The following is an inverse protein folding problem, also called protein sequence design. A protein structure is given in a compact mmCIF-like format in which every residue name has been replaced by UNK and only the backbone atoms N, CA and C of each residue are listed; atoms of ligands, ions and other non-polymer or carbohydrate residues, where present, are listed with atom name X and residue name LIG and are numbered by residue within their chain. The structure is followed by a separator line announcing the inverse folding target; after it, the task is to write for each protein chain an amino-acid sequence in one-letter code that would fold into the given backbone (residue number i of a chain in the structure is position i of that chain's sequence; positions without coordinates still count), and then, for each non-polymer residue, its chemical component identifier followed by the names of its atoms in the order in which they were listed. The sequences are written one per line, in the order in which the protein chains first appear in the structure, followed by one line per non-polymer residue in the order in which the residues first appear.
data_IF_994541287141
#
_entry.id   IF_994541287141
#
_cell.length_a   1.000
_cell.length_b   1.000
_cell.length_c   1.000
_cell.angle_alpha   90.00
_cell.angle_beta   90.00
_cell.angle_gamma   90.00
#
_symmetry.space_group_name_H-M   'P 1'
#
loop_
_entity.id
_entity.type
_entity.pdbx_description
1 polymer ?
#
# COMPACT_ATOMS: atom_id res chain seq x y z
N UNK A 1 0.53 13.81 -14.77
CA UNK A 1 1.24 13.47 -13.60
C UNK A 1 0.87 12.59 -12.59
N UNK A 2 1.58 11.40 -12.00
CA UNK A 2 0.57 10.30 -10.97
C UNK A 2 0.62 11.00 -9.50
N UNK A 3 -0.39 10.77 -8.60
CA UNK A 3 -0.53 10.95 -7.93
C UNK A 3 0.41 10.51 -6.68
N UNK A 4 1.08 11.41 -5.51
CA UNK A 4 1.93 10.60 -4.73
C UNK A 4 0.78 10.39 -3.49
N UNK A 5 1.52 9.02 -2.86
CA UNK A 5 0.79 8.97 -1.64
C UNK A 5 1.49 9.79 -0.23
N UNK A 6 0.55 10.38 0.21
CA UNK A 6 1.02 10.94 1.34
C UNK A 6 1.17 10.15 2.96
N UNK A 7 -0.27 9.29 2.84
CA UNK A 7 -0.50 9.10 4.11
C UNK A 7 -1.13 7.59 3.68
N UNK A 8 -0.49 6.67 4.53
CA UNK A 8 -1.62 5.37 4.54
C UNK A 8 -2.22 4.33 5.71
N UNK A 9 -3.35 3.90 5.79
CA UNK A 9 -3.94 3.06 6.75
C UNK A 9 -4.41 1.69 6.91
N UNK A 10 -3.95 0.81 7.19
CA UNK A 10 -4.64 -0.03 7.44
C UNK A 10 -6.12 -0.22 8.47
N UNK A 11 -7.06 -0.86 7.24
CA UNK A 11 -8.42 -0.77 7.40
C UNK A 11 -8.91 -2.12 8.07
N UNK A 12 -8.67 -3.32 7.26
CA UNK A 12 -9.42 -4.39 7.33
C UNK A 12 -9.47 -5.56 6.25
N UNK A 13 -8.79 -6.80 6.58
CA UNK A 13 -8.48 -7.41 5.47
C UNK A 13 -7.02 -7.43 4.52
N UNK A 14 -7.54 -6.56 3.15
CA UNK A 14 -5.99 -6.51 2.29
C UNK A 14 -6.98 -4.69 2.03
N UNK A 15 -7.82 -4.49 2.59
CA UNK A 15 -8.46 -2.62 2.47
C UNK A 15 -7.36 -2.04 3.08
N UNK A 16 -6.90 -1.27 2.78
CA UNK A 16 -6.44 0.65 2.78
C UNK A 16 -6.76 1.76 2.37
N UNK A 17 -6.95 2.41 3.78
CA UNK A 17 -6.93 4.05 3.50
C UNK A 17 -5.88 4.97 2.78
N UNK A 18 -6.26 5.35 1.92
CA UNK A 18 -4.95 6.26 1.40
C UNK A 18 -5.15 7.57 1.02
N UNK A 19 -4.44 8.52 1.30
CA UNK A 19 -4.21 9.92 1.25
C UNK A 19 -3.40 10.67 0.12
N UNK A 20 -3.68 11.30 -1.07
CA UNK A 20 -2.62 11.80 -1.78
C UNK A 20 -1.92 13.00 -1.85
N UNK A 21 -1.16 13.80 -2.10
CA UNK A 21 -0.51 14.60 -2.14
C UNK A 21 -1.43 15.88 -2.39
N UNK A 22 -2.78 15.62 -3.54
CA UNK A 22 -3.46 16.86 -3.96
C UNK A 22 -4.28 16.54 -3.24
N UNK A 23 -4.42 16.04 -1.87
CA UNK A 23 -5.85 15.94 -0.87
C UNK A 23 -6.85 14.90 -1.28
N UNK A 24 -6.36 14.32 -2.32
CA UNK A 24 -7.72 13.12 -3.08
C UNK A 24 -7.05 12.09 -2.06
N UNK A 25 -8.24 11.31 -1.56
CA UNK A 25 -8.16 9.77 -0.31
C UNK A 25 -9.55 8.80 -0.62
N UNK A 26 -9.27 7.84 -0.18
CA UNK A 26 -10.66 6.99 -0.16
C UNK A 26 -9.83 5.52 0.46
N UNK A 27 -10.88 4.44 -0.03
CA UNK A 27 -10.40 2.94 0.56
C UNK A 27 -10.40 2.42 -0.68
N UNK A 28 -9.17 1.27 -0.51
CA UNK A 28 -8.79 0.90 -1.69
C UNK A 28 -8.57 -0.02 -1.55
N UNK A 29 -9.38 -1.63 -2.03
CA UNK A 29 -8.81 -3.25 -1.66
C UNK A 29 -7.95 -3.62 -2.39
N UNK A 30 -6.68 -3.91 -1.93
CA UNK A 30 -5.80 -4.63 -2.68
C UNK A 30 -5.29 -6.05 -3.00
N UNK A 31 -6.47 -7.09 -2.75
CA UNK A 31 -6.85 -8.07 -3.03
C UNK A 31 -6.39 -8.49 -4.52
N UNK A 32 -6.86 -7.92 -5.29
CA UNK A 32 -6.60 -8.17 -6.31
C UNK A 32 -5.51 -8.08 -6.82
N UNK A 33 -4.40 -6.98 -6.06
CA UNK A 33 -3.14 -6.72 -6.55
C UNK A 33 -2.31 -7.66 -6.09
N UNK A 34 -2.86 -8.76 -4.84
CA UNK A 34 -1.73 -9.48 -4.19
C UNK A 34 -1.13 -10.63 -5.16
N UNK A 35 -0.50 -10.67 -5.95
CA UNK A 35 0.12 -12.28 -6.51
C UNK A 35 1.47 -11.71 -7.20
N UNK A 36 2.10 -12.71 -7.61
CA UNK A 36 3.40 -12.76 -7.67
C UNK A 36 4.56 -12.61 -6.68
N UNK A 37 5.37 -13.21 -6.67
CA UNK A 37 6.80 -13.71 -5.81
C UNK A 37 6.35 -12.76 -4.81
N UNK A 38 6.87 -11.98 -4.71
CA UNK A 38 7.26 -10.33 -3.62
C UNK A 38 5.93 -10.46 -3.10
N UNK A 39 4.91 -10.21 -3.70
CA UNK A 39 3.52 -10.20 -2.55
C UNK A 39 2.78 -11.29 -1.92
N UNK A 40 3.68 -12.48 -2.37
CA UNK A 40 3.14 -13.81 -1.32
C UNK A 40 3.02 -13.55 0.07
N UNK A 41 4.23 -12.82 0.76
CA UNK A 41 4.13 -12.58 1.84
C UNK A 41 2.96 -11.95 2.81
N UNK A 42 2.55 -10.70 1.88
CA UNK A 42 1.82 -10.22 1.70
C UNK A 42 0.05 -10.54 1.82
N UNK A 43 -0.07 -11.66 1.69
CA UNK A 43 -0.88 -12.44 1.72
C UNK A 43 -1.29 -12.60 3.10
N UNK A 44 -0.74 -13.03 4.08
CA UNK A 44 -0.71 -12.61 5.56
C UNK A 44 -1.00 -11.64 5.93
N UNK A 45 -2.61 -11.53 6.67
CA UNK A 45 -2.67 -10.37 7.50
C UNK A 45 -1.51 -9.01 8.06
N UNK A 46 -0.76 -10.15 8.81
CA UNK A 46 -0.05 -9.65 10.04
C UNK A 46 1.02 -8.82 9.24
N UNK A 47 1.42 -9.46 8.06
CA UNK A 47 2.59 -9.06 7.03
C UNK A 47 1.83 -7.97 6.96
N UNK A 48 0.69 -7.75 5.94
CA UNK A 48 0.27 -7.01 5.05
C UNK A 48 0.18 -5.51 6.49
N UNK A 49 -0.13 -5.90 7.36
CA UNK A 49 0.02 -4.96 8.21
C UNK A 49 0.96 -3.45 8.40
N UNK A 50 2.57 -4.41 7.98
CA UNK A 50 3.46 -3.51 8.24
C UNK A 50 3.32 -2.32 7.36
N UNK A 51 2.87 -2.46 6.09
CA UNK A 51 2.95 -1.56 4.88
C UNK A 51 3.11 -0.02 5.00
N UNK A 52 3.84 0.80 4.62
CA UNK A 52 4.49 1.99 5.28
C UNK A 52 4.63 3.12 3.90
N UNK A 53 4.17 4.26 4.09
CA UNK A 53 4.11 5.06 2.59
C UNK A 53 6.24 5.97 2.95
N UNK A 54 6.80 5.40 1.48
CA UNK A 54 8.09 5.94 1.50
C UNK A 54 8.24 6.90 1.50
N UNK A 55 9.49 7.58 2.08
CA UNK A 55 9.64 9.36 2.09
C UNK A 55 10.07 9.66 0.82
N UNK A 56 10.81 8.66 0.21
CA UNK A 56 11.15 8.67 -1.06
C UNK A 56 10.40 9.12 -2.52
N UNK A 57 9.85 7.56 -2.33
CA UNK A 57 8.68 6.74 -3.96
C UNK A 57 7.93 7.70 -3.23
N UNK A 58 6.97 7.99 -2.39
CA UNK A 58 5.76 8.21 -1.81
C UNK A 58 5.03 6.86 -2.49
N UNK A 59 4.95 5.87 -2.40
CA UNK A 59 3.74 5.00 -2.58
C UNK A 59 4.02 4.23 -1.13
N UNK A 60 2.80 2.94 -1.10
CA UNK A 60 2.95 1.84 -0.06
C UNK A 60 4.14 0.99 -0.34
N UNK A 61 4.79 0.49 0.63
CA UNK A 61 5.87 -0.21 0.53
C UNK A 61 5.94 -0.76 1.77
N UNK A 62 6.72 -2.52 1.65
CA UNK A 62 6.73 -3.70 2.53
C UNK A 62 7.81 -3.92 2.93
N UNK A 63 8.69 -4.40 4.49
CA UNK A 63 9.55 -4.68 4.76
C UNK A 63 10.31 -5.44 3.86
N UNK A 64 10.03 -6.13 3.20
CA UNK A 64 10.68 -6.96 2.30
C UNK A 64 11.10 -6.47 1.01
N UNK A 65 11.12 -5.21 0.75
CA UNK A 65 10.66 -4.42 -0.54
C UNK A 65 9.49 -4.93 -2.00
N UNK A 66 8.56 -5.08 -1.35
CA UNK A 66 7.36 -5.08 -2.18
C UNK A 66 7.07 -3.83 -2.50
N UNK A 67 6.49 -2.94 -3.09
CA UNK A 67 6.26 -1.27 -3.10
C UNK A 67 4.74 -1.59 -4.22
N UNK A 68 3.91 -0.82 -4.36
CA UNK A 68 2.81 -0.28 -5.21
C UNK A 68 3.52 0.85 -6.15
N UNK A 69 4.71 1.17 -6.44
CA UNK A 69 4.59 2.04 -7.44
C UNK A 69 3.87 2.54 -8.60
N UNK A 70 3.15 3.36 -8.78
CA UNK A 70 2.48 3.90 -9.38
C UNK A 70 2.65 3.74 -11.04
#
# INVERSE_FOLDING_TARGET
MLPRVREARYLSGYTVWIKFNDGAEGEVDLTSELHGEVFEPLKTVEYFKSLQVHPELHTIVWPNGADFAP
#
